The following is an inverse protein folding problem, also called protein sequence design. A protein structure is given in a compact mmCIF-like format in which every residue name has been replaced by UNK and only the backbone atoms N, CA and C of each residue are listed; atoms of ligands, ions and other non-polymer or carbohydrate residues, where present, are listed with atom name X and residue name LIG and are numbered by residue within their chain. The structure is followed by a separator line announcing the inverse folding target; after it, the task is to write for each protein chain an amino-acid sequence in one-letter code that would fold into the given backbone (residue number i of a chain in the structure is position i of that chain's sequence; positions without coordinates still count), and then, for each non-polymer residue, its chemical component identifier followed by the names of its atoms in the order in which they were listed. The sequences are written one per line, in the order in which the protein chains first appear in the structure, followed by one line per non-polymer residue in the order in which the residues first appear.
data_IF_357138365798
#
_entry.id   IF_357138365798
#
_cell.length_a   1.000
_cell.length_b   1.000
_cell.length_c   1.000
_cell.angle_alpha   90.00
_cell.angle_beta   90.00
_cell.angle_gamma   90.00
#
_symmetry.space_group_name_H-M   'P 1'
#
loop_
_entity.id
_entity.type
_entity.pdbx_description
1 polymer ?
#
# COMPACT_ATOMS: atom_id res chain seq x y z
N UNK A 1 -26.18 -11.68 -31.49
CA UNK A 1 -26.34 -12.36 -30.81
C UNK A 1 -25.32 -12.85 -29.67
N UNK A 2 -24.39 -12.03 -29.55
CA UNK A 2 -23.17 -12.44 -28.53
C UNK A 2 -22.95 -11.45 -27.52
N UNK A 3 -23.27 -10.43 -27.52
CA UNK A 3 -23.76 -9.84 -26.14
C UNK A 3 -24.61 -10.00 -24.57
N UNK A 4 -25.89 -10.63 -25.37
CA UNK A 4 -26.87 -11.17 -24.17
C UNK A 4 -26.03 -12.20 -23.34
N UNK A 5 -25.30 -13.12 -23.96
CA UNK A 5 -24.41 -14.40 -23.70
C UNK A 5 -23.07 -13.91 -22.74
N UNK A 6 -22.43 -12.54 -23.25
CA UNK A 6 -21.71 -12.31 -22.20
C UNK A 6 -22.16 -11.30 -21.37
N UNK A 7 -22.78 -10.44 -21.11
CA UNK A 7 -23.19 -9.66 -19.75
C UNK A 7 -23.99 -10.89 -18.87
N UNK A 8 -24.70 -12.02 -19.22
CA UNK A 8 -24.91 -13.11 -19.02
C UNK A 8 -24.28 -13.75 -17.74
N UNK A 9 -22.48 -14.11 -18.45
CA UNK A 9 -21.79 -14.76 -18.06
C UNK A 9 -20.91 -13.49 -17.09
N UNK A 10 -21.23 -11.92 -17.34
CA UNK A 10 -20.23 -11.41 -16.59
C UNK A 10 -21.15 -10.84 -14.91
N UNK A 11 -22.36 -11.12 -15.09
CA UNK A 11 -23.45 -10.76 -14.10
C UNK A 11 -23.18 -11.68 -12.94
N UNK A 12 -23.27 -13.35 -13.93
CA UNK A 12 -23.05 -14.32 -12.63
C UNK A 12 -21.67 -14.25 -11.93
N UNK A 13 -20.55 -14.18 -12.70
CA UNK A 13 -19.23 -13.94 -12.43
C UNK A 13 -19.05 -13.01 -11.28
N UNK A 14 -19.85 -11.38 -11.22
CA UNK A 14 -20.18 -10.24 -10.00
C UNK A 14 -20.86 -11.54 -9.03
N UNK A 15 -22.13 -11.79 -9.12
CA UNK A 15 -22.86 -12.62 -7.91
C UNK A 15 -22.04 -13.56 -6.74
N UNK A 16 -21.26 -14.39 -8.14
CA UNK A 16 -20.55 -15.32 -7.41
C UNK A 16 -19.24 -14.53 -6.17
N UNK A 17 -18.61 -13.52 -6.53
CA UNK A 17 -17.42 -12.71 -5.88
C UNK A 17 -18.78 -12.15 -4.80
N UNK A 18 -20.09 -11.85 -5.37
CA UNK A 18 -20.62 -10.99 -3.84
C UNK A 18 -20.43 -12.19 -2.38
N UNK A 19 -21.07 -13.13 -3.14
CA UNK A 19 -21.52 -14.50 -1.93
C UNK A 19 -19.70 -15.15 -1.64
N UNK A 20 -18.58 -15.32 -2.09
CA UNK A 20 -17.56 -15.41 -1.41
C UNK A 20 -17.40 -14.28 -0.60
N UNK A 21 -17.34 -12.84 -0.79
CA UNK A 21 -16.82 -11.88 -0.17
C UNK A 21 -18.10 -11.79 1.13
N UNK A 22 -19.67 -12.08 1.29
CA UNK A 22 -20.14 -12.34 2.39
C UNK A 22 -19.55 -13.29 3.01
N UNK A 23 -19.54 -14.36 3.09
CA UNK A 23 -18.87 -15.81 3.51
C UNK A 23 -17.59 -14.96 4.18
N UNK A 24 -16.72 -14.70 3.87
CA UNK A 24 -14.99 -14.18 3.89
C UNK A 24 -15.54 -13.08 4.58
N UNK A 25 -16.44 -12.06 4.76
CA UNK A 25 -16.35 -11.09 5.72
C UNK A 25 -17.25 -11.94 6.95
N UNK A 26 -17.88 -13.08 7.33
CA UNK A 26 -18.55 -13.52 8.31
C UNK A 26 -17.72 -14.43 9.21
N UNK A 27 -16.69 -15.06 8.40
CA UNK A 27 -15.31 -15.16 9.14
C UNK A 27 -14.52 -14.80 10.14
N UNK A 28 -14.28 -15.60 11.39
CA UNK A 28 -13.45 -14.96 12.57
C UNK A 28 -12.31 -15.44 12.04
N UNK A 29 -11.89 -15.71 10.97
CA UNK A 29 -10.50 -16.61 10.45
C UNK A 29 -9.55 -15.48 9.27
N UNK A 30 -10.83 -14.60 9.16
CA UNK A 30 -9.97 -13.61 7.92
C UNK A 30 -9.51 -12.37 8.97
N UNK A 31 -8.31 -11.44 8.65
CA UNK A 31 -7.97 -10.22 9.51
C UNK A 31 -8.79 -9.59 9.81
N UNK A 32 -8.80 -8.39 10.41
CA UNK A 32 -9.90 -7.73 11.12
C UNK A 32 -10.10 -6.85 10.19
N UNK A 33 -9.59 -6.22 9.32
CA UNK A 33 -9.90 -5.71 8.68
C UNK A 33 -10.68 -5.75 7.18
N UNK A 34 -11.32 -7.40 7.40
CA UNK A 34 -11.83 -7.99 6.41
C UNK A 34 -12.89 -8.35 7.14
N UNK A 35 -12.86 -8.41 8.02
CA UNK A 35 -14.38 -8.98 8.95
C UNK A 35 -15.18 -8.08 9.39
N UNK A 36 -16.65 -8.52 8.80
CA UNK A 36 -17.81 -7.80 8.37
C UNK A 36 -17.61 -6.47 7.48
N UNK A 37 -16.78 -6.44 6.99
CA UNK A 37 -16.56 -5.53 5.32
C UNK A 37 -16.41 -6.45 4.15
N UNK A 38 -17.45 -6.63 3.61
CA UNK A 38 -17.57 -6.91 2.38
C UNK A 38 -16.95 -6.51 1.10
N UNK A 39 -17.09 -5.22 0.86
CA UNK A 39 -16.02 -4.79 -0.17
C UNK A 39 -14.39 -4.52 -0.15
N UNK A 40 -14.16 -4.71 1.26
CA UNK A 40 -13.11 -5.71 1.54
C UNK A 40 -12.20 -6.48 1.13
N UNK A 41 -12.95 -7.36 0.93
CA UNK A 41 -13.20 -8.78 0.84
C UNK A 41 -13.09 -9.31 -0.86
N UNK A 42 -14.21 -8.36 -1.47
CA UNK A 42 -14.63 -8.32 -2.84
C UNK A 42 -13.09 -7.74 -3.40
N UNK A 43 -12.27 -6.76 -2.93
CA UNK A 43 -11.02 -6.43 -3.31
C UNK A 43 -9.99 -6.96 -2.99
N UNK A 44 -10.07 -7.86 -2.24
CA UNK A 44 -9.37 -9.20 -2.01
C UNK A 44 -9.35 -10.00 -3.00
N UNK A 45 -10.67 -10.63 -3.11
CA UNK A 45 -11.26 -11.51 -4.13
C UNK A 45 -10.27 -11.47 -5.75
N UNK A 46 -10.33 -9.82 -5.77
CA UNK A 46 -10.53 -9.90 -7.39
C UNK A 46 -8.84 -9.71 -7.61
N UNK A 47 -7.63 -8.93 -6.50
CA UNK A 47 -6.42 -9.50 -6.25
C UNK A 47 -5.62 -10.54 -6.43
N UNK A 48 -6.69 -11.52 -6.17
CA UNK A 48 -6.52 -12.84 -5.91
C UNK A 48 -6.33 -13.52 -7.42
N UNK A 49 -7.78 -13.06 -7.84
CA UNK A 49 -8.17 -13.25 -9.22
C UNK A 49 -6.88 -12.94 -10.33
N UNK A 50 -6.59 -11.72 -10.11
CA UNK A 50 -5.52 -11.10 -11.21
C UNK A 50 -4.02 -11.83 -11.28
N UNK A 51 -3.94 -12.20 -9.70
CA UNK A 51 -2.68 -13.04 -9.34
C UNK A 51 -2.60 -14.63 -10.00
N UNK A 52 -4.17 -14.95 -10.32
CA UNK A 52 -3.79 -16.44 -10.34
C UNK A 52 -3.43 -17.42 -8.76
N UNK A 53 -3.48 -16.97 -8.06
CA UNK A 53 -3.73 -17.03 -6.34
C UNK A 53 -4.76 -17.47 -5.69
N UNK A 54 -4.38 -18.48 -4.70
CA UNK A 54 -5.94 -18.69 -3.83
C UNK A 54 -6.20 -18.09 -3.18
N UNK A 55 -7.93 -17.13 -2.74
CA UNK A 55 -8.39 -15.92 -2.30
C UNK A 55 -8.05 -16.33 -0.74
N UNK A 56 -8.21 -17.44 0.10
CA UNK A 56 -7.67 -17.42 1.23
C UNK A 56 -6.03 -17.26 1.68
N UNK A 57 -5.35 -17.07 0.60
CA UNK A 57 -3.53 -17.30 0.75
C UNK A 57 -3.71 -15.74 0.96
N UNK A 58 -4.05 -15.16 -0.08
CA UNK A 58 -4.23 -13.88 -0.57
C UNK A 58 -4.59 -12.69 0.59
N UNK A 59 -6.04 -13.36 1.42
CA UNK A 59 -6.76 -12.11 2.13
C UNK A 59 -5.81 -12.39 3.40
N UNK A 60 -4.90 -13.52 3.95
CA UNK A 60 -4.00 -13.81 4.61
C UNK A 60 -2.86 -12.67 4.71
N UNK A 61 -2.24 -12.47 4.05
CA UNK A 61 -1.15 -11.23 3.32
C UNK A 61 -1.44 -10.31 2.68
N UNK A 62 -2.71 -9.91 2.65
CA UNK A 62 -2.62 -8.57 2.66
C UNK A 62 -3.40 -7.51 3.70
N UNK A 63 -2.59 -6.55 4.49
CA UNK A 63 -2.70 -5.63 5.47
C UNK A 63 -3.36 -4.59 4.41
N UNK A 64 -4.40 -3.61 5.12
CA UNK A 64 -4.92 -2.44 4.83
C UNK A 64 -4.51 -1.41 5.72
N UNK A 65 -3.57 -0.25 5.06
CA UNK A 65 -2.75 0.34 5.96
C UNK A 65 -3.04 1.37 5.01
N UNK A 66 -3.40 3.07 5.90
CA UNK A 66 -3.54 4.27 5.62
C UNK A 66 -4.96 4.04 4.35
N UNK A 67 -5.63 2.89 4.61
CA UNK A 67 -6.89 2.42 3.62
C UNK A 67 -6.69 2.31 2.26
N UNK A 68 -5.04 1.61 2.12
CA UNK A 68 -4.45 0.93 1.32
C UNK A 68 -3.96 -0.52 1.10
N UNK A 69 -4.83 -1.81 0.14
CA UNK A 69 -4.16 -2.57 0.07
C UNK A 69 -2.62 -2.95 0.23
N UNK A 70 -2.02 -3.59 0.98
CA UNK A 70 -0.63 -3.65 0.76
C UNK A 70 -0.58 -5.35 1.18
N UNK A 71 0.91 -6.03 0.23
CA UNK A 71 1.14 -7.10 0.59
C UNK A 71 2.52 -6.86 1.96
N UNK A 72 2.09 -8.64 2.52
CA UNK A 72 3.31 -8.62 2.91
C UNK A 72 4.82 -9.09 2.62
N UNK A 73 5.61 -8.59 2.95
CA UNK A 73 7.13 -8.44 2.25
C UNK A 73 7.28 -10.07 2.42
N UNK A 74 6.78 -11.33 2.76
CA UNK A 74 7.34 -12.45 2.98
C UNK A 74 6.40 -13.02 2.15
N UNK A 75 5.34 -12.57 1.53
CA UNK A 75 3.95 -13.17 1.01
C UNK A 75 4.71 -12.49 -1.18
N UNK A 76 5.11 -11.08 -0.99
CA UNK A 76 5.91 -11.02 -2.14
C UNK A 76 7.13 -11.49 -2.61
N UNK A 77 8.06 -11.89 -1.34
CA UNK A 77 9.07 -12.76 -1.65
C UNK A 77 8.59 -14.23 -2.37
N UNK A 78 7.57 -14.82 -1.90
CA UNK A 78 7.37 -16.01 -1.99
C UNK A 78 6.31 -15.84 -3.71
N UNK A 79 5.84 -14.94 -3.88
CA UNK A 79 5.59 -14.78 -5.36
C UNK A 79 6.00 -14.49 -6.05
N UNK A 80 7.54 -13.73 -6.13
CA UNK A 80 8.54 -13.78 -6.88
C UNK A 80 9.21 -15.26 -7.00
N UNK A 81 9.32 -16.03 -5.93
CA UNK A 81 10.09 -17.22 -6.02
C UNK A 81 9.18 -18.20 -6.60
N UNK A 82 7.64 -17.94 -7.02
CA UNK A 82 6.70 -18.92 -6.88
C UNK A 82 6.41 -18.71 -8.59
N UNK A 83 7.03 -17.51 -9.34
CA UNK A 83 6.84 -16.83 -10.49
C UNK A 83 7.17 -17.59 -11.76
N UNK A 84 8.05 -18.64 -11.28
CA UNK A 84 8.80 -19.48 -11.97
C UNK A 84 9.79 -18.96 -13.46
N UNK A 85 10.06 -17.28 -13.00
CA UNK A 85 11.05 -16.17 -13.92
C UNK A 85 11.86 -16.38 -13.21
N UNK A 86 12.71 -16.43 -12.26
CA UNK A 86 13.60 -16.03 -11.70
C UNK A 86 14.03 -17.57 -10.96
N UNK A 87 15.03 -17.43 -10.42
CA UNK A 87 15.45 -18.45 -9.25
C UNK A 87 15.03 -17.96 -7.96
N UNK A 88 15.14 -18.76 -6.88
CA UNK A 88 14.45 -18.07 -5.47
C UNK A 88 15.56 -17.00 -5.53
N UNK A 89 15.11 -16.07 -4.64
CA UNK A 89 15.25 -14.86 -4.54
C UNK A 89 16.47 -14.85 -3.19
N UNK A 90 17.81 -14.02 -3.75
CA UNK A 90 18.61 -14.51 -2.74
C UNK A 90 19.14 -12.96 -2.21
N UNK A 91 19.81 -13.33 -1.22
CA UNK A 91 20.10 -11.71 -0.53
C UNK A 91 21.44 -11.97 0.22
N UNK A 92 22.46 -10.65 -0.45
CA UNK A 92 23.77 -10.37 -0.22
C UNK A 92 23.85 -9.33 0.42
N UNK A 93 24.30 -9.48 1.84
CA UNK A 93 24.51 -8.44 3.30
C UNK A 93 26.30 -8.04 3.20
N UNK A 94 26.17 -7.08 3.31
CA UNK A 94 27.27 -5.88 3.27
C UNK A 94 27.54 -4.88 3.96
N UNK A 95 28.54 -4.51 5.05
CA UNK A 95 29.31 -3.49 5.68
C UNK A 95 28.47 -3.64 7.26
N UNK A 96 28.70 -3.19 7.62
CA UNK A 96 28.46 -3.14 9.40
C UNK A 96 27.93 -1.47 9.42
N UNK A 97 27.26 -1.17 10.60
CA UNK A 97 26.79 -0.14 11.33
C UNK A 97 25.99 0.70 10.46
N UNK A 98 26.30 1.69 10.15
CA UNK A 98 25.57 2.89 9.47
C UNK A 98 25.71 2.52 7.94
N UNK A 99 27.21 1.86 7.58
CA UNK A 99 27.17 1.18 6.38
C UNK A 99 26.60 -0.17 5.78
N UNK A 100 26.19 -1.16 6.53
CA UNK A 100 25.33 -2.28 6.50
C UNK A 100 24.17 -2.00 5.46
N UNK A 101 24.17 -2.62 4.55
CA UNK A 101 23.41 -2.82 3.08
C UNK A 101 22.45 -4.35 3.35
N UNK A 102 21.79 -4.38 2.07
CA UNK A 102 21.55 -5.27 1.05
C UNK A 102 21.22 -5.78 -0.15
N UNK A 103 21.45 -6.39 -0.72
CA UNK A 103 21.14 -6.25 -2.31
C UNK A 103 20.40 -7.79 -2.13
N UNK A 104 19.18 -7.42 -2.89
CA UNK A 104 18.45 -8.61 -3.21
C UNK A 104 18.71 -8.78 -4.91
N UNK A 105 19.10 -10.28 -5.14
CA UNK A 105 19.19 -10.74 -6.44
C UNK A 105 18.65 -12.19 -7.01
N UNK A 106 18.65 -12.24 -8.02
CA UNK A 106 18.03 -13.79 -8.64
C UNK A 106 19.29 -13.95 -10.10
N UNK A 107 18.52 -15.51 -10.92
CA UNK A 107 18.88 -15.74 -11.91
C UNK A 107 17.96 -15.40 -12.76
N UNK A 108 17.96 -14.83 -13.90
CA UNK A 108 16.81 -15.02 -14.67
C UNK A 108 17.00 -16.13 -15.32
N UNK A 109 15.40 -17.21 -15.76
CA UNK A 109 16.16 -18.56 -16.21
C UNK A 109 15.89 -18.60 -17.20
N UNK A 110 15.21 -17.43 -18.31
CA UNK A 110 15.44 -17.47 -19.60
C UNK A 110 16.35 -17.07 -20.41
N UNK A 111 16.93 -15.60 -19.75
CA UNK A 111 18.38 -15.37 -20.33
C UNK A 111 19.67 -15.75 -19.55
N UNK A 112 19.53 -16.86 -18.29
CA UNK A 112 20.56 -17.21 -17.24
C UNK A 112 20.84 -15.87 -16.60
N UNK A 113 20.83 -14.68 -17.01
CA UNK A 113 21.40 -13.28 -15.99
C UNK A 113 21.36 -13.15 -15.00
N UNK A 114 22.25 -12.47 -14.10
CA UNK A 114 22.04 -12.49 -12.89
C UNK A 114 21.46 -11.01 -13.03
N UNK A 115 20.50 -10.65 -12.27
CA UNK A 115 19.78 -9.16 -11.82
C UNK A 115 19.77 -9.32 -10.52
N UNK A 116 20.63 -8.23 -10.66
CA UNK A 116 20.46 -7.61 -8.72
C UNK A 116 19.37 -5.98 -8.61
N UNK A 117 18.95 -5.45 -7.63
CA UNK A 117 17.61 -4.77 -7.27
C UNK A 117 18.74 -3.99 -6.43
N UNK A 118 18.14 -2.71 -6.69
CA UNK A 118 18.65 -1.54 -5.59
C UNK A 118 19.42 -1.92 -4.29
N UNK A 119 20.79 -1.82 -4.40
CA UNK A 119 21.09 -1.51 -2.50
C UNK A 119 20.71 -0.95 -1.67
N UNK A 120 20.29 -1.46 -0.24
CA UNK A 120 19.43 -0.40 0.49
C UNK A 120 20.36 -0.80 1.74
N UNK A 121 20.20 0.73 1.94
CA UNK A 121 21.79 0.66 3.17
C UNK A 121 21.17 1.28 4.36
N UNK A 122 21.58 1.34 5.67
CA UNK A 122 20.91 1.72 7.32
C UNK A 122 21.14 3.17 6.61
N UNK A 123 22.00 3.73 6.05
CA UNK A 123 22.24 5.07 5.89
C UNK A 123 21.26 5.93 5.39
N UNK A 124 20.90 5.18 3.98
CA UNK A 124 19.63 5.04 3.57
C UNK A 124 18.49 5.13 4.02
N UNK A 125 17.73 4.48 5.59
CA UNK A 125 16.48 3.79 6.09
C UNK A 125 16.95 5.20 7.10
N UNK A 126 17.85 5.69 7.53
CA UNK A 126 18.11 6.88 8.84
C UNK A 126 17.61 8.36 7.32
N UNK A 127 17.83 8.36 6.57
CA UNK A 127 17.96 9.50 5.63
C UNK A 127 16.70 9.69 5.11
N UNK A 128 15.62 8.19 5.06
CA UNK A 128 14.41 8.39 4.53
C UNK A 128 13.81 8.24 6.04
N UNK A 129 13.98 8.79 7.42
CA UNK A 129 13.27 8.19 8.26
C UNK A 129 12.59 7.13 8.30
N UNK A 130 12.86 6.09 8.09
CA UNK A 130 12.20 4.41 8.63
C UNK A 130 13.00 4.23 9.70
N UNK A 131 14.19 4.73 10.11
CA UNK A 131 14.57 4.25 11.24
C UNK A 131 14.65 4.69 12.49
N UNK A 132 13.95 6.09 12.38
CA UNK A 132 13.80 7.68 13.38
C UNK A 132 12.69 7.41 13.99
N UNK A 133 11.47 6.35 13.99
CA UNK A 133 9.94 6.18 14.11
C UNK A 133 10.33 5.08 15.69
N UNK A 134 9.31 5.94 16.60
CA UNK A 134 9.41 5.27 17.32
C UNK A 134 9.15 3.43 17.43
N UNK A 135 9.44 2.43 17.91
CA UNK A 135 9.33 1.61 18.09
C UNK A 135 9.66 0.97 16.63
N UNK A 136 10.39 1.84 15.61
CA UNK A 136 11.18 0.98 14.67
C UNK A 136 11.37 -0.10 14.26
N UNK A 137 11.15 -0.88 13.56
CA UNK A 137 11.78 -2.51 13.58
C UNK A 137 13.19 -2.38 12.75
N UNK A 138 13.21 -1.13 11.80
CA UNK A 138 14.88 -0.77 11.16
C UNK A 138 16.00 -0.53 12.45
N UNK A 139 15.75 -0.66 13.71
CA UNK A 139 16.28 -0.84 15.01
C UNK A 139 16.55 -2.02 15.35
N UNK A 140 15.42 -2.80 15.53
CA UNK A 140 15.19 -4.02 16.02
C UNK A 140 15.60 -4.62 15.68
N UNK A 141 15.33 -4.86 14.45
CA UNK A 141 15.43 -6.18 13.46
C UNK A 141 16.33 -5.61 11.65
N UNK A 142 17.27 -5.06 12.19
CA UNK A 142 17.70 -4.37 10.67
C UNK A 142 17.89 -4.69 10.10
N UNK A 143 18.74 -6.46 9.33
CA UNK A 143 19.19 -7.34 8.15
C UNK A 143 17.55 -7.72 7.99
N UNK A 144 16.26 -7.54 8.60
CA UNK A 144 15.24 -8.55 8.22
C UNK A 144 14.85 -7.46 7.47
N UNK A 145 14.99 -6.32 8.21
CA UNK A 145 14.03 -4.83 7.24
C UNK A 145 14.80 -4.49 6.16
N UNK A 146 16.37 -4.28 5.83
CA UNK A 146 16.78 -4.60 4.95
C UNK A 146 16.71 -5.33 3.84
N UNK A 147 16.38 -6.92 3.93
CA UNK A 147 16.30 -8.03 3.42
C UNK A 147 14.36 -7.77 2.59
N UNK A 148 13.71 -7.61 3.41
CA UNK A 148 12.30 -6.70 2.92
C UNK A 148 12.23 -5.75 2.30
N UNK A 149 13.01 -4.66 2.09
CA UNK A 149 12.90 -3.51 1.87
C UNK A 149 13.68 -3.57 0.03
N UNK A 150 15.21 -4.52 0.26
CA UNK A 150 15.83 -4.80 -0.93
C UNK A 150 14.89 -6.10 -1.74
N UNK A 151 13.78 -6.78 -0.95
CA UNK A 151 13.04 -7.80 -2.12
C UNK A 151 11.63 -6.54 -2.79
N UNK A 152 11.06 -5.78 -2.02
CA UNK A 152 10.13 -4.95 -2.70
C UNK A 152 10.66 -3.92 -3.84
N UNK A 153 12.22 -3.50 -3.80
CA UNK A 153 12.48 -3.04 -5.03
C UNK A 153 12.84 -3.76 -6.09
N UNK A 154 13.91 -4.94 -5.57
CA UNK A 154 13.73 -5.84 -6.76
C UNK A 154 12.23 -6.23 -7.33
N UNK A 155 11.60 -6.39 -6.57
CA UNK A 155 10.14 -7.21 -7.39
C UNK A 155 9.63 -6.03 -7.94
N UNK A 156 9.70 -4.63 -8.09
CA UNK A 156 8.81 -3.79 -8.24
C UNK A 156 9.55 -3.31 -9.43
N UNK A 157 10.84 -3.57 -9.49
CA UNK A 157 11.75 -3.32 -10.94
C UNK A 157 11.17 -4.71 -11.80
N UNK A 158 11.79 -5.60 -11.58
CA UNK A 158 11.63 -6.84 -12.18
C UNK A 158 10.56 -7.34 -12.64
N UNK A 159 9.84 -7.78 -11.88
CA UNK A 159 8.36 -8.24 -11.86
C UNK A 159 7.36 -7.38 -11.24
N UNK A 160 7.02 -6.04 -11.87
CA UNK A 160 5.74 -5.40 -11.60
C UNK A 160 4.43 -5.58 -11.67
N UNK A 161 4.52 -6.78 -12.37
CA UNK A 161 3.07 -7.84 -13.28
C UNK A 161 2.67 -8.16 -11.59
N UNK A 162 3.75 -8.62 -11.07
CA UNK A 162 3.45 -9.42 -9.68
C UNK A 162 2.73 -8.72 -8.53
N UNK A 163 3.92 -7.24 -8.80
CA UNK A 163 2.94 -6.09 -7.10
C UNK A 163 2.09 -5.74 -7.50
N UNK A 164 1.45 -5.72 -8.47
CA UNK A 164 0.28 -5.20 -9.23
C UNK A 164 0.34 -3.56 -8.81
N UNK A 165 1.84 -2.69 -9.12
CA UNK A 165 1.91 -1.58 -8.51
C UNK A 165 1.62 -1.43 -6.84
N UNK A 166 1.42 -2.53 -6.22
CA UNK A 166 1.24 -2.45 -4.75
C UNK A 166 2.35 -2.45 -3.58
N UNK A 167 2.48 -1.53 -3.03
CA UNK A 167 3.53 -1.51 -1.87
C UNK A 167 3.45 -2.86 -0.97
N UNK A 168 4.93 -2.98 -0.47
CA UNK A 168 4.70 -3.57 1.09
C UNK A 168 4.04 -3.35 2.37
N UNK A 169 3.39 -3.90 3.10
CA UNK A 169 2.71 -3.48 4.44
C UNK A 169 4.12 -2.82 5.12
N UNK A 170 5.68 -3.22 5.33
CA UNK A 170 6.33 -2.60 5.89
C UNK A 170 6.99 -1.43 4.92
N UNK A 171 6.71 -0.92 4.17
CA UNK A 171 6.88 0.33 3.40
C UNK A 171 5.97 1.20 3.70
N UNK A 172 4.72 0.67 3.29
CA UNK A 172 3.58 1.46 4.23
C UNK A 172 3.80 2.27 5.78
N UNK A 173 4.10 1.23 6.42
CA UNK A 173 4.16 1.21 8.02
C UNK A 173 5.68 2.20 8.31
N UNK A 174 6.31 2.43 7.22
CA UNK A 174 7.60 3.73 7.50
C UNK A 174 7.54 4.64 6.67
N UNK A 175 5.89 5.04 6.03
CA UNK A 175 5.86 6.49 5.30
C UNK A 175 4.84 6.58 6.46
N UNK A 176 4.87 7.99 7.30
CA UNK A 176 4.30 8.90 7.76
C UNK A 176 3.01 9.01 6.85
N UNK A 177 1.68 9.09 7.36
CA UNK A 177 0.70 9.64 7.35
C UNK A 177 0.72 10.96 6.67
N UNK A 178 0.15 11.42 5.32
CA UNK A 178 0.86 12.91 4.81
C UNK A 178 -0.25 13.40 6.08
N UNK A 179 -0.02 14.61 6.57
CA UNK A 179 -1.06 15.08 7.34
C UNK A 179 -2.31 15.89 6.25
N UNK A 180 -3.71 15.37 7.27
CA UNK A 180 -4.91 16.16 5.72
C UNK A 180 -4.49 17.56 6.21
N UNK A 181 -3.82 18.43 5.45
CA UNK A 181 -3.89 19.47 5.26
C UNK A 181 -5.10 20.19 4.76
N UNK A 182 -6.27 19.75 4.63
CA UNK A 182 -7.43 19.85 4.11
C UNK A 182 -7.76 20.98 5.11
N UNK A 183 -8.09 22.47 4.79
CA UNK A 183 -8.27 23.53 5.96
C UNK A 183 -9.33 22.60 6.26
N UNK A 184 -9.69 23.02 7.56
CA UNK A 184 -11.67 22.47 8.24
C UNK A 184 -12.12 23.65 7.86
N UNK A 185 -12.42 23.99 6.25
CA UNK A 185 -13.49 25.52 6.38
C UNK A 185 -14.37 24.85 7.64
N UNK A 186 -14.59 25.74 8.67
CA UNK A 186 -15.61 25.75 9.79
C UNK A 186 -16.54 26.56 8.19
N UNK A 187 -17.31 25.46 7.68
CA UNK A 187 -19.04 26.06 7.56
C UNK A 187 -19.69 26.20 8.64
N UNK A 188 -20.02 27.27 9.28
CA UNK A 188 -20.65 27.81 10.31
C UNK A 188 -21.99 27.64 9.28
N UNK A 189 -22.85 26.84 10.43
CA UNK A 189 -24.04 26.43 9.48
C UNK A 189 -24.78 28.02 9.06
N UNK A 190 -24.89 28.31 8.24
CA UNK A 190 -25.40 29.60 7.56
C UNK A 190 -27.13 29.07 7.80
N UNK A 191 -27.83 29.50 9.07
CA UNK A 191 -28.94 29.45 9.70
C UNK A 191 -29.50 30.21 8.29
N UNK A 192 -30.75 29.13 7.62
CA UNK A 192 -31.31 30.05 6.10
C UNK A 192 -32.54 30.76 6.87
N UNK A 193 -32.70 30.53 8.24
CA UNK A 193 -33.83 31.66 8.76
C UNK A 193 -33.11 32.96 9.62
N UNK A 194 -31.57 33.29 9.70
CA UNK A 194 -31.12 34.36 10.69
C UNK A 194 -31.44 35.60 9.63
N UNK A 195 -32.53 36.74 10.41
CA UNK A 195 -32.50 38.04 9.47
C UNK A 195 -31.46 38.62 9.20
N UNK A 196 -31.34 38.92 7.63
CA UNK A 196 -30.52 39.80 7.48
C UNK A 196 -29.85 40.92 8.44
N UNK A 197 -29.15 41.01 8.79
CA UNK A 197 -28.66 42.27 9.26
C UNK A 197 -28.03 42.98 7.86
N UNK A 198 -28.42 44.41 7.73
CA UNK A 198 -28.38 45.50 6.57
C UNK A 198 -26.76 45.36 6.41
N UNK A 199 -25.91 45.47 5.73
CA UNK A 199 -24.71 46.17 5.38
C UNK A 199 -24.51 46.94 6.11
N UNK A 200 -23.84 47.35 7.17
CA UNK A 200 -22.95 48.96 7.32
C UNK A 200 -22.01 49.06 6.34
N UNK A 201 -22.38 50.10 5.79
CA UNK A 201 -21.35 51.15 4.93
C UNK A 201 -20.41 50.93 5.84
N UNK A 202 -19.31 50.82 4.93
CA UNK A 202 -17.74 51.33 5.43
C UNK A 202 -17.55 52.92 4.87
N UNK A 203 -17.41 53.80 6.36
CA UNK A 203 -17.55 54.87 6.20
C UNK A 203 -15.55 54.92 5.81
N UNK A 204 -15.18 55.58 4.66
CA UNK A 204 -14.02 56.05 4.73
C UNK A 204 -13.46 56.97 5.22
N UNK A 205 -12.28 56.51 6.25
CA UNK A 205 -11.22 57.45 7.17
C UNK A 205 -10.19 57.48 5.98
N UNK A 206 -10.31 59.11 5.50
CA UNK A 206 -9.11 59.62 5.10
C UNK A 206 -8.26 60.18 6.24
N UNK A 207 -6.97 60.16 5.80
CA UNK A 207 -6.11 60.71 5.95
C UNK A 207 -6.35 62.14 7.16
N UNK A 208 -4.94 62.11 8.18
CA UNK A 208 -4.34 63.78 8.01
C UNK A 208 -3.60 63.34 9.79
N UNK A 209 -2.15 63.23 9.37
CA UNK A 209 -1.16 64.17 9.18
C UNK A 209 -0.64 64.75 10.81
N UNK A 210 0.95 64.40 10.87
CA UNK A 210 1.93 65.31 11.33
C UNK A 210 1.47 66.24 12.56
N UNK A 211 2.52 65.73 13.18
CA UNK A 211 3.63 66.64 13.77
C UNK A 211 4.52 65.82 14.55
#
# INVERSE_FOLDING_TARGET
MNTELTTTTETQAFELVQRQAKMLSASTLVPKEFQGNMGNCAIALNIAKRLGADPFMVIQNIDIIHGRPSFRATFLIAMVNASGRFTPLQFRMSGEGASRSCVAWAKDKETGEVVEGTEITMAMAKAEGWSTKSGSKWVTMPEQMLRYRAAAFFARIYAPDITLGMQTSEELRDIEQPRNVTPTVRTEAINPFAPMVPAIELESATEEQEA
#
